data_IF_855304215955
#
_entry.id   IF_855304215955
#
_cell.length_a   1.000
_cell.length_b   1.000
_cell.length_c   1.000
_cell.angle_alpha   90.00
_cell.angle_beta   90.00
_cell.angle_gamma   90.00
#
_symmetry.space_group_name_H-M   'P 1'
#
loop_
_entity.id
_entity.type
_entity.pdbx_description
1 polymer ?
#
# COMPACT_ATOMS: atom_id res chain seq x y z
N UNK A 1 -7.80 3.51 -26.47
CA UNK A 1 -7.92 4.71 -25.84
C UNK A 1 -7.74 4.08 -24.64
N UNK A 2 -7.95 2.98 -23.73
CA UNK A 2 -7.50 2.38 -22.62
C UNK A 2 -6.01 2.28 -22.62
N UNK A 3 -5.07 1.75 -23.53
CA UNK A 3 -3.80 0.94 -23.53
C UNK A 3 -3.08 2.40 -23.31
N UNK A 4 -3.27 3.30 -24.50
CA UNK A 4 -2.46 5.24 -24.46
C UNK A 4 -2.80 5.28 -23.14
N UNK A 5 -3.91 5.51 -22.39
CA UNK A 5 -3.79 6.36 -21.35
C UNK A 5 -2.73 5.43 -20.37
N UNK A 6 -2.97 3.96 -19.98
CA UNK A 6 -1.74 3.26 -19.28
C UNK A 6 -0.84 3.19 -19.74
N UNK A 7 -0.42 3.42 -20.94
CA UNK A 7 0.72 3.58 -21.78
C UNK A 7 1.74 4.95 -20.73
N UNK A 8 0.74 5.91 -21.05
CA UNK A 8 1.03 6.95 -20.37
C UNK A 8 1.09 7.31 -19.16
N UNK A 9 0.69 6.62 -18.16
CA UNK A 9 1.04 6.75 -16.78
C UNK A 9 2.37 6.40 -16.13
N UNK A 10 2.88 7.50 -15.27
CA UNK A 10 4.08 7.03 -14.10
C UNK A 10 3.46 5.67 -13.28
N UNK A 11 3.68 4.58 -13.52
CA UNK A 11 3.74 3.50 -12.96
C UNK A 11 4.91 2.46 -12.05
N UNK A 12 4.75 1.63 -11.61
CA UNK A 12 5.53 1.24 -10.72
C UNK A 12 6.35 1.91 -9.44
N UNK A 13 7.72 2.03 -9.49
CA UNK A 13 8.12 2.50 -8.42
C UNK A 13 8.56 3.93 -8.84
N UNK A 14 7.71 5.37 -8.57
CA UNK A 14 7.89 6.77 -8.80
C UNK A 14 9.18 7.29 -8.39
N UNK A 15 9.08 7.19 -6.80
CA UNK A 15 10.34 7.84 -5.97
C UNK A 15 10.43 6.54 -5.07
N UNK A 16 11.49 6.91 -3.70
CA UNK A 16 11.39 6.21 -2.99
C UNK A 16 10.11 5.84 -1.85
N UNK A 17 9.79 6.90 -1.88
CA UNK A 17 8.24 6.73 -1.18
C UNK A 17 6.99 6.47 -1.76
N UNK A 18 6.50 6.60 -3.53
CA UNK A 18 5.69 6.91 -3.78
C UNK A 18 5.22 5.55 -4.85
N UNK A 19 4.42 5.04 -5.04
CA UNK A 19 4.35 3.77 -6.06
C UNK A 19 2.74 3.93 -6.80
N UNK A 20 2.89 3.63 -8.04
CA UNK A 20 1.62 3.52 -8.81
C UNK A 20 1.14 2.27 -8.98
N UNK A 21 -0.10 1.84 -9.89
CA UNK A 21 0.06 0.57 -10.52
C UNK A 21 -1.44 0.43 -11.47
N UNK A 22 -1.29 -0.58 -12.34
CA UNK A 22 -3.01 -0.65 -12.79
C UNK A 22 -3.22 -2.06 -12.95
N UNK A 23 -3.68 -2.46 -11.74
CA UNK A 23 -3.59 -4.47 -11.17
C UNK A 23 -4.68 -5.07 -12.07
N UNK A 24 -5.96 -4.52 -12.54
CA UNK A 24 -6.43 -4.74 -13.63
C UNK A 24 -6.98 -4.66 -14.91
N UNK A 25 -7.04 -5.15 -16.13
CA UNK A 25 -7.48 -4.31 -16.93
C UNK A 25 -8.67 -4.97 -17.80
N UNK A 26 -9.72 -4.73 -18.31
CA UNK A 26 -11.21 -5.38 -18.37
C UNK A 26 -11.91 -5.39 -20.19
N UNK A 27 -11.65 -5.63 -20.52
CA UNK A 27 -12.26 -5.13 -22.12
C UNK A 27 -11.99 -5.86 -22.94
N UNK A 28 -13.17 -6.20 -24.26
CA UNK A 28 -13.29 -6.91 -25.32
C UNK A 28 -14.50 -8.36 -24.78
N UNK A 29 -15.41 -8.71 -25.67
CA UNK A 29 -15.73 -9.83 -26.02
C UNK A 29 -15.73 -11.13 -27.00
N UNK A 30 -15.12 -10.41 -28.23
CA UNK A 30 -14.67 -11.55 -29.70
C UNK A 30 -13.42 -11.25 -29.74
N UNK A 31 -12.25 -11.48 -30.34
CA UNK A 31 -11.27 -11.74 -31.22
C UNK A 31 -11.58 -10.24 -32.39
N UNK A 32 -12.51 -10.17 -33.11
CA UNK A 32 -12.71 -9.92 -34.60
C UNK A 32 -13.60 -8.84 -34.33
N UNK A 33 -14.39 -8.02 -33.28
CA UNK A 33 -14.84 -7.50 -32.60
C UNK A 33 -14.59 -6.00 -32.23
N UNK A 34 -14.54 -4.75 -32.42
CA UNK A 34 -14.23 -3.91 -31.89
C UNK A 34 -14.01 -3.56 -30.31
N UNK A 35 -13.99 -3.62 -29.46
CA UNK A 35 -14.47 -3.28 -28.09
C UNK A 35 -14.73 -1.97 -27.90
N UNK A 36 -16.53 -1.75 -27.63
CA UNK A 36 -17.09 -1.15 -27.40
C UNK A 36 -16.96 -0.66 -26.03
N UNK A 37 -16.71 -1.11 -25.28
CA UNK A 37 -15.96 -0.58 -24.03
C UNK A 37 -14.57 -1.43 -22.99
N UNK A 38 -13.52 -0.51 -22.18
CA UNK A 38 -12.53 -1.03 -21.42
C UNK A 38 -12.63 -0.34 -19.99
N UNK A 39 -12.71 -1.28 -18.61
CA UNK A 39 -12.37 -0.69 -17.62
C UNK A 39 -10.90 -1.02 -17.11
N UNK A 40 -10.44 0.03 -16.63
CA UNK A 40 -9.22 -0.74 -15.83
C UNK A 40 -9.14 -0.32 -13.95
N UNK A 41 -8.40 -0.79 -13.04
CA UNK A 41 -8.20 0.07 -11.29
C UNK A 41 -6.90 0.03 -11.00
N UNK A 42 -6.83 1.39 -11.02
CA UNK A 42 -5.39 2.11 -10.71
C UNK A 42 -4.97 2.09 -8.93
N UNK A 43 -3.93 2.10 -8.73
CA UNK A 43 -4.11 2.59 -7.74
C UNK A 43 -2.86 3.40 -7.28
N UNK A 44 -2.38 4.42 -6.22
CA UNK A 44 -1.17 4.78 -6.09
C UNK A 44 -0.80 5.22 -3.91
N UNK A 45 0.20 5.03 -3.69
CA UNK A 45 0.67 4.96 -3.04
C UNK A 45 2.00 5.86 -2.47
N UNK A 46 1.92 6.40 -1.21
CA UNK A 46 2.97 7.47 -0.67
C UNK A 46 2.75 7.49 0.61
N UNK A 47 3.95 7.78 1.06
CA UNK A 47 4.39 8.18 2.32
C UNK A 47 4.01 9.45 2.40
N UNK A 48 3.87 10.34 1.71
CA UNK A 48 3.10 11.82 1.76
C UNK A 48 2.05 11.90 1.53
N UNK A 49 1.10 12.23 1.85
CA UNK A 49 -0.64 12.23 1.18
C UNK A 49 -0.62 13.50 0.40
N UNK A 50 0.11 14.60 0.35
CA UNK A 50 0.12 15.72 -0.22
C UNK A 50 0.95 15.22 -1.77
N UNK A 51 1.83 14.61 -1.75
CA UNK A 51 2.49 13.44 -3.16
C UNK A 51 1.32 12.57 -3.50
N UNK A 52 0.48 11.97 -2.75
CA UNK A 52 -0.75 10.91 -2.98
C UNK A 52 -1.41 11.74 -4.35
N UNK A 53 -2.27 12.75 -3.59
CA UNK A 53 -3.04 13.79 -4.04
C UNK A 53 -2.56 14.39 -5.27
N UNK A 54 -1.41 14.70 -5.22
CA UNK A 54 -0.76 15.60 -6.91
C UNK A 54 -0.64 14.42 -7.78
N UNK A 55 -0.65 12.74 -7.65
CA UNK A 55 -0.32 11.95 -8.33
C UNK A 55 -1.96 11.28 -8.82
N UNK A 56 -2.66 11.42 -7.82
CA UNK A 56 -4.19 10.75 -8.75
C UNK A 56 -4.41 12.00 -9.86
N UNK A 57 -4.21 13.41 -9.27
CA UNK A 57 -4.76 14.54 -10.33
C UNK A 57 -3.76 14.33 -11.56
N UNK A 58 -2.62 14.31 -10.98
CA UNK A 58 -1.56 13.74 -12.34
C UNK A 58 -2.67 12.50 -13.44
N UNK A 59 -2.69 11.55 -12.34
CA UNK A 59 -2.93 10.23 -13.43
C UNK A 59 -4.59 10.76 -13.96
N UNK A 60 -5.55 11.24 -13.28
CA UNK A 60 -6.64 11.60 -13.83
C UNK A 60 -6.93 12.63 -15.33
N UNK A 61 -5.88 13.34 -15.22
CA UNK A 61 -5.68 14.70 -16.36
C UNK A 61 -5.06 13.67 -17.33
N UNK A 62 -4.32 12.53 -17.10
CA UNK A 62 -3.85 11.93 -17.91
C UNK A 62 -4.33 11.09 -18.99
N UNK A 63 -5.26 10.45 -18.10
CA UNK A 63 -6.46 9.39 -18.34
C UNK A 63 -7.19 10.21 -19.47
N UNK A 64 -7.64 11.18 -18.95
CA UNK A 64 -8.44 11.96 -19.90
C UNK A 64 -7.90 12.50 -21.31
N UNK A 65 -7.25 12.86 -21.19
CA UNK A 65 -6.43 13.72 -22.19
C UNK A 65 -5.73 12.17 -23.01
N UNK A 66 -5.71 11.45 -23.11
CA UNK A 66 -5.42 9.99 -23.89
C UNK A 66 -7.17 9.57 -24.46
N UNK A 67 -7.65 9.57 -23.50
CA UNK A 67 -8.98 8.76 -23.97
C UNK A 67 -9.62 10.09 -24.92
N UNK A 68 -9.24 11.22 -24.20
CA UNK A 68 -10.25 11.78 -25.35
C UNK A 68 -9.32 12.10 -26.51
N UNK A 69 -8.22 12.30 -26.54
CA UNK A 69 -7.40 12.37 -27.93
C UNK A 69 -7.31 11.41 -29.24
N UNK A 70 -8.47 9.75 -28.07
CA UNK A 70 -8.44 8.71 -28.48
C UNK A 70 -9.83 9.05 -29.31
N UNK A 71 -10.63 9.96 -29.15
CA UNK A 71 -12.28 9.78 -29.52
C UNK A 71 -12.86 9.09 -28.40
N UNK A 72 -12.51 9.23 -27.13
CA UNK A 72 -13.58 8.05 -26.49
C UNK A 72 -13.74 9.09 -25.34
N UNK A 73 -14.89 8.37 -24.84
CA UNK A 73 -15.12 9.19 -23.06
C UNK A 73 -14.96 8.17 -22.29
N UNK A 74 -14.46 9.16 -20.97
CA UNK A 74 -13.97 8.24 -19.76
C UNK A 74 -14.95 8.49 -18.44
N UNK A 75 -14.92 7.58 -18.30
CA UNK A 75 -15.99 7.91 -16.23
C UNK A 75 -14.59 7.75 -15.03
N UNK A 76 -14.31 8.89 -14.26
CA UNK A 76 -13.22 8.34 -13.29
C UNK A 76 -13.67 8.31 -12.20
N UNK A 77 -13.83 7.02 -10.99
CA UNK A 77 -13.45 7.02 -9.70
C UNK A 77 -12.98 6.96 -8.74
N UNK A 78 -12.63 8.46 -7.95
CA UNK A 78 -11.46 8.13 -7.23
C UNK A 78 -11.41 8.03 -5.90
N UNK A 79 -11.64 7.09 -4.83
CA UNK A 79 -11.68 6.86 -3.70
C UNK A 79 -10.55 6.68 -2.63
N UNK A 80 -10.37 7.40 -2.18
CA UNK A 80 -8.96 7.82 -1.05
C UNK A 80 -9.66 6.44 0.31
N UNK A 81 -9.01 5.50 0.04
CA UNK A 81 -9.01 4.27 0.90
C UNK A 81 -8.25 4.89 2.01
N UNK A 82 -7.41 5.83 2.54
CA UNK A 82 -6.56 5.98 3.31
C UNK A 82 -5.78 7.25 3.13
N UNK A 83 -5.20 7.94 4.21
CA UNK A 83 -4.26 8.82 4.28
C UNK A 83 -2.87 8.28 4.74
N UNK A 84 -1.59 8.86 3.97
CA UNK A 84 -0.40 8.51 4.60
C UNK A 84 -0.35 8.58 6.22
N UNK A 85 -0.22 8.04 6.83
CA UNK A 85 0.41 8.28 8.10
C UNK A 85 1.68 7.38 8.64
N UNK A 86 2.04 8.24 9.97
CA UNK A 86 3.33 8.36 10.58
C UNK A 86 2.99 8.61 11.96
N UNK A 87 3.57 7.62 12.49
CA UNK A 87 3.51 7.58 14.29
C UNK A 87 5.06 8.07 14.52
N UNK A 88 5.49 8.48 15.95
CA UNK A 88 6.55 8.53 16.09
C UNK A 88 7.21 7.32 16.37
N UNK A 89 8.94 8.03 16.48
CA UNK A 89 9.72 6.86 16.92
C UNK A 89 9.07 6.35 18.66
N UNK A 90 9.01 7.24 19.11
CA UNK A 90 9.09 7.12 20.86
C UNK A 90 7.34 7.20 21.24
N UNK A 91 6.59 6.87 20.08
CA UNK A 91 5.42 6.41 20.69
C UNK A 91 5.03 5.58 21.39
N UNK A 92 3.97 5.05 22.23
CA UNK A 92 3.56 4.32 23.22
C UNK A 92 3.59 2.64 22.22
N UNK A 93 2.77 2.62 21.16
CA UNK A 93 3.25 1.09 20.73
C UNK A 93 4.34 0.88 20.09
N UNK A 94 5.03 1.96 19.39
CA UNK A 94 6.21 2.05 19.59
C UNK A 94 7.04 1.18 20.38
N UNK A 95 7.31 1.96 21.17
CA UNK A 95 7.65 1.53 22.37
C UNK A 95 7.87 0.23 23.21
N UNK A 96 6.52 -0.45 23.09
CA UNK A 96 6.35 -1.51 23.71
C UNK A 96 6.32 -2.87 22.68
N UNK A 97 6.54 -2.23 21.61
CA UNK A 97 7.06 -3.25 20.61
C UNK A 97 8.48 -3.86 20.77
N UNK A 98 9.14 -2.44 20.37
CA UNK A 98 10.52 -2.61 20.58
C UNK A 98 11.33 -3.16 22.12
N UNK A 99 10.61 -2.76 23.33
CA UNK A 99 10.61 -3.25 23.86
C UNK A 99 10.50 -5.05 24.49
N UNK A 100 9.39 -5.87 24.01
CA UNK A 100 8.86 -7.16 23.89
C UNK A 100 9.85 -7.43 22.84
N UNK A 101 10.55 -7.06 22.01
CA UNK A 101 11.14 -7.75 21.02
C UNK A 101 12.55 -7.76 21.49
N UNK A 102 12.99 -6.60 22.39
CA UNK A 102 14.33 -6.69 22.85
C UNK A 102 14.53 -7.20 23.97
N UNK A 103 13.53 -8.17 24.55
CA UNK A 103 13.63 -9.34 25.32
C UNK A 103 13.42 -11.05 24.77
N UNK A 104 13.37 -10.87 23.75
CA UNK A 104 13.79 -11.60 22.86
C UNK A 104 15.08 -11.71 21.89
N UNK A 105 15.62 -10.75 22.65
CA UNK A 105 17.13 -10.10 21.59
C UNK A 105 17.08 -9.66 20.26
N UNK A 106 16.05 -9.37 20.00
CA UNK A 106 15.68 -8.88 18.78
C UNK A 106 16.05 -7.37 18.72
N UNK A 107 16.42 -6.73 18.02
CA UNK A 107 17.30 -4.90 17.79
C UNK A 107 16.30 -5.00 17.05
N UNK A 108 14.98 -4.47 17.24
CA UNK A 108 13.89 -3.61 16.35
C UNK A 108 14.09 -2.21 16.52
N UNK A 109 14.20 -1.86 14.69
CA UNK A 109 14.12 -0.61 14.21
C UNK A 109 12.94 -0.12 13.24
N UNK A 110 12.71 1.29 13.62
CA UNK A 110 11.46 1.84 12.78
C UNK A 110 11.65 1.76 11.49
N UNK A 111 11.02 0.92 10.54
CA UNK A 111 11.21 1.06 9.03
C UNK A 111 9.99 1.56 8.52
N UNK A 112 10.24 2.51 7.48
CA UNK A 112 9.24 2.77 6.18
C UNK A 112 8.56 1.69 5.25
N UNK A 113 7.24 1.66 5.09
CA UNK A 113 7.09 0.64 4.34
C UNK A 113 5.75 1.77 3.36
N UNK A 114 5.64 1.15 2.17
CA UNK A 114 4.84 1.76 1.05
C UNK A 114 3.49 0.99 1.37
N UNK A 115 3.83 0.19 2.24
CA UNK A 115 2.29 -0.60 2.38
C UNK A 115 1.13 -0.26 3.17
N UNK A 116 0.04 -0.57 3.09
CA UNK A 116 -1.29 -0.09 3.59
C UNK A 116 -1.60 -1.48 4.79
N UNK A 117 -1.88 -1.07 5.34
CA UNK A 117 -2.10 -2.21 6.49
C UNK A 117 -3.65 -2.31 7.54
N UNK A 118 -4.32 -2.53 8.28
CA UNK A 118 -5.22 -2.14 8.65
C UNK A 118 -4.91 -0.84 10.35
N UNK A 119 -3.57 -1.38 10.80
CA UNK A 119 -2.86 0.32 11.51
C UNK A 119 -3.04 1.59 10.92
N UNK A 120 -3.11 1.42 9.65
CA UNK A 120 -3.38 2.89 8.88
C UNK A 120 -4.42 3.09 8.56
N UNK A 121 -5.39 2.72 8.85
CA UNK A 121 -6.96 2.54 9.39
C UNK A 121 -6.95 3.02 10.39
N UNK A 122 -6.98 2.45 11.39
CA UNK A 122 -6.84 2.86 12.87
C UNK A 122 -5.89 4.04 13.44
N UNK A 123 -5.32 4.47 12.65
CA UNK A 123 -4.50 5.70 12.81
C UNK A 123 -4.99 6.81 11.60
N UNK A 124 -5.43 6.65 11.08
CA UNK A 124 -6.14 7.58 10.24
C UNK A 124 -7.35 8.19 11.16
N UNK A 125 -8.15 7.15 12.37
CA UNK A 125 -9.07 7.14 13.15
C UNK A 125 -8.63 7.91 14.34
N UNK A 126 -7.19 8.28 14.75
CA UNK A 126 -6.48 8.53 15.99
C UNK A 126 -6.79 7.45 17.53
N UNK A 127 -6.34 6.23 16.83
CA UNK A 127 -5.74 5.39 17.15
C UNK A 127 -4.58 4.83 16.86
N UNK A 128 -3.41 5.23 17.86
CA UNK A 128 -2.25 4.80 17.64
C UNK A 128 -1.63 3.77 17.34
N UNK A 129 -1.58 3.25 16.18
CA UNK A 129 -1.27 1.50 16.00
C UNK A 129 0.16 1.47 15.20
N UNK A 130 1.00 0.77 16.16
CA UNK A 130 2.41 0.02 15.23
C UNK A 130 2.49 -1.07 14.63
N UNK A 131 2.92 -0.99 13.65
CA UNK A 131 2.85 -2.74 12.60
C UNK A 131 4.69 -3.25 13.22
N UNK A 132 4.13 -3.89 13.10
CA UNK A 132 5.35 -5.23 14.03
C UNK A 132 5.75 -6.35 12.65
N UNK A 133 7.03 -6.15 12.21
CA UNK A 133 7.55 -6.87 11.12
C UNK A 133 7.20 -8.29 11.63
N UNK A 134 6.66 -9.60 11.18
CA UNK A 134 6.62 -11.19 11.48
C UNK A 134 7.57 -12.05 11.03
N UNK A 135 8.46 -11.42 10.07
CA UNK A 135 9.31 -12.44 9.22
C UNK A 135 9.06 -12.90 8.18
N UNK A 136 7.82 -12.23 7.76
CA UNK A 136 7.36 -13.12 6.33
C UNK A 136 8.50 -12.78 5.20
N UNK A 137 8.93 -12.96 4.11
CA UNK A 137 9.37 -13.13 2.64
C UNK A 137 8.68 -12.97 1.62
N UNK A 138 8.96 -12.00 0.66
CA UNK A 138 8.18 -12.16 -0.99
C UNK A 138 6.85 -12.38 -1.09
N UNK A 139 6.05 -11.33 -0.10
CA UNK A 139 4.93 -11.29 -0.02
C UNK A 139 4.15 -10.60 -1.05
N UNK A 140 2.84 -11.65 -1.31
CA UNK A 140 1.93 -11.37 -2.69
C UNK A 140 2.78 -11.66 -3.86
N UNK A 141 4.02 -12.85 -3.69
CA UNK A 141 4.80 -13.52 -4.57
C UNK A 141 4.28 -15.51 -4.77
N UNK A 142 4.78 -15.68 -5.60
CA UNK A 142 4.33 -17.67 -5.75
C UNK A 142 5.75 -18.19 -4.79
N UNK A 143 6.53 -17.17 -4.33
CA UNK A 143 7.86 -17.46 -3.22
C UNK A 143 7.39 -17.20 -1.87
N UNK A 144 6.56 -16.52 -1.81
CA UNK A 144 5.83 -16.24 -0.44
C UNK A 144 6.42 -17.04 0.51
N UNK A 145 7.37 -16.75 1.60
CA UNK A 145 7.59 -17.82 2.86
C UNK A 145 7.77 -17.15 3.90
N UNK A 146 8.09 -18.01 4.89
CA UNK A 146 8.32 -17.51 6.21
C UNK A 146 9.12 -18.81 6.99
N UNK A 147 10.18 -18.10 7.91
CA UNK A 147 10.89 -19.55 9.11
C UNK A 147 9.61 -19.71 10.03
N UNK A 148 10.27 -20.95 10.20
CA UNK A 148 9.14 -21.46 11.67
C UNK A 148 9.59 -20.52 13.13
N UNK A 149 11.27 -20.31 13.14
CA UNK A 149 11.35 -19.80 13.94
C UNK A 149 11.18 -18.02 14.18
N UNK A 150 10.77 -17.64 13.05
CA UNK A 150 9.98 -16.34 12.98
C UNK A 150 8.64 -16.16 13.63
N UNK A 151 8.19 -17.17 12.87
CA UNK A 151 6.64 -16.99 13.91
C UNK A 151 6.80 -17.64 15.29
N UNK A 152 7.42 -18.52 15.65
CA UNK A 152 7.49 -18.71 17.11
C UNK A 152 8.24 -17.30 17.87
N UNK A 153 8.87 -16.88 17.44
CA UNK A 153 9.20 -15.70 17.79
C UNK A 153 8.07 -14.13 17.61
N UNK A 154 7.38 -14.16 16.83
CA UNK A 154 6.18 -13.35 16.60
C UNK A 154 5.26 -13.99 17.74
N UNK A 155 4.99 -14.78 18.05
CA UNK A 155 4.16 -15.22 18.69
C UNK A 155 4.47 -14.99 20.47
N UNK A 156 6.07 -15.03 20.82
CA UNK A 156 6.78 -14.80 21.62
C UNK A 156 6.47 -13.05 22.03
N UNK A 157 6.92 -12.57 20.79
CA UNK A 157 6.65 -10.90 21.02
C UNK A 157 5.64 -10.22 21.65
N UNK A 158 4.27 -11.22 20.89
CA UNK A 158 3.12 -10.48 21.07
C UNK A 158 2.47 -10.88 22.80
N UNK A 159 2.98 -12.21 22.80
CA UNK A 159 2.66 -12.34 24.39
C UNK A 159 3.42 -10.96 25.72
N UNK A 160 4.38 -10.84 25.10
CA UNK A 160 5.35 -10.31 26.10
C UNK A 160 5.35 -8.21 25.68
N UNK A 161 4.22 -8.16 24.48
CA UNK A 161 3.47 -7.10 24.40
C UNK A 161 2.72 -6.71 25.24
N UNK A 162 1.63 -7.73 25.09
CA UNK A 162 0.39 -7.70 26.23
C UNK A 162 0.67 -7.54 27.42
N UNK A 163 1.72 -8.62 27.63
CA UNK A 163 2.73 -8.63 29.41
C UNK A 163 2.57 -6.88 29.79
N UNK A 164 3.91 -6.52 28.75
CA UNK A 164 3.88 -4.81 28.96
C UNK A 164 3.05 -3.76 29.26
N UNK A 165 1.67 -4.14 28.03
CA UNK A 165 1.27 -3.27 27.99
C UNK A 165 -0.29 -3.44 29.17
N UNK A 166 -0.28 -4.86 29.51
CA UNK A 166 -0.96 -5.23 31.24
C UNK A 166 0.05 -4.27 32.73
N UNK A 167 0.61 -3.94 32.73
CA UNK A 167 1.73 -3.10 33.65
C UNK A 167 1.95 -2.24 33.80
#
# INVERSE_FOLDING_TARGET
AAAKAIAALRLGRIDHETTANVGVVNGGIIRNGVPAECSFLAECRSGDHTKAVALVEDMTRVIRTEVEAAGAAVEIAVDEKCRAVRIAEDAWAVRIARQALGTLGIDAKPVFITGFTDASIYNNHGIEMAVVGIGAQDEHSTTEHIAVADMENAVRALVEMLRLAAA
#
